data_IF_464319180011
#
_entry.id   IF_464319180011
#
_cell.length_a   1.000
_cell.length_b   1.000
_cell.length_c   1.000
_cell.angle_alpha   90.00
_cell.angle_beta   90.00
_cell.angle_gamma   90.00
#
_symmetry.space_group_name_H-M   'P 1'
#
loop_
_entity.id
_entity.type
_entity.pdbx_description
1 polymer ?
#
# COMPACT_ATOMS: atom_id res chain seq x y z
N UNK A 1 7.85 10.62 -27.34
CA UNK A 1 9.52 10.79 -27.09
C UNK A 1 10.32 11.48 -27.89
N UNK A 2 10.84 12.75 -27.26
CA UNK A 2 11.84 13.51 -27.87
C UNK A 2 13.00 13.21 -27.07
N UNK A 3 14.47 12.54 -28.00
CA UNK A 3 15.61 12.23 -27.30
C UNK A 3 16.52 13.36 -28.28
N UNK A 4 17.46 13.35 -27.74
CA UNK A 4 18.73 14.23 -28.14
C UNK A 4 19.97 13.30 -28.61
N UNK A 5 19.84 13.03 -29.83
CA UNK A 5 21.53 11.61 -30.30
C UNK A 5 22.48 12.67 -30.13
N UNK A 6 23.66 12.43 -29.68
CA UNK A 6 24.82 13.17 -29.45
C UNK A 6 24.74 14.78 -29.14
N UNK A 7 23.61 14.78 -27.97
CA UNK A 7 23.87 16.03 -27.46
C UNK A 7 22.65 17.33 -27.87
N UNK A 8 22.82 17.13 -29.38
CA UNK A 8 21.91 18.20 -30.02
C UNK A 8 21.36 17.94 -31.35
N UNK A 9 21.17 16.76 -31.85
CA UNK A 9 20.22 15.96 -32.61
C UNK A 9 18.56 15.84 -32.08
N UNK A 10 17.79 16.60 -32.50
CA UNK A 10 16.39 16.15 -31.93
C UNK A 10 15.59 14.97 -32.62
N UNK A 11 15.95 14.01 -32.59
CA UNK A 11 15.22 13.13 -33.03
C UNK A 11 13.51 12.40 -31.69
N UNK A 12 12.25 12.15 -33.05
CA UNK A 12 11.16 11.92 -32.43
C UNK A 12 10.80 10.62 -32.54
N UNK A 13 10.88 9.33 -31.38
CA UNK A 13 10.61 8.45 -30.98
C UNK A 13 8.83 8.14 -31.06
N UNK A 14 7.96 7.57 -31.65
CA UNK A 14 6.94 7.64 -31.58
C UNK A 14 6.47 6.17 -31.31
N UNK A 15 6.05 5.96 -30.13
CA UNK A 15 5.29 4.60 -29.56
C UNK A 15 4.09 4.58 -29.60
N UNK A 16 3.52 3.55 -30.09
CA UNK A 16 1.86 3.44 -29.81
C UNK A 16 1.67 2.67 -28.12
N UNK A 17 1.13 3.44 -27.65
CA UNK A 17 0.82 3.33 -26.22
C UNK A 17 -0.81 2.50 -25.85
N UNK A 18 -0.85 1.76 -25.51
CA UNK A 18 -2.14 1.34 -25.23
C UNK A 18 -2.44 1.11 -23.47
N UNK A 19 -4.06 1.46 -23.44
CA UNK A 19 -4.57 1.35 -21.42
C UNK A 19 -5.62 0.66 -22.28
N UNK A 20 -6.22 0.04 -20.91
CA UNK A 20 -7.11 -0.75 -20.66
C UNK A 20 -7.92 0.06 -19.52
N UNK A 21 -9.03 -0.91 -18.89
CA UNK A 21 -9.91 -0.74 -17.58
C UNK A 21 -8.96 -0.30 -16.90
N UNK A 22 -8.27 -1.89 -16.84
CA UNK A 22 -7.30 -2.28 -15.98
C UNK A 22 -5.82 -1.41 -15.39
N UNK A 23 -5.79 -0.73 -16.70
CA UNK A 23 -4.17 0.17 -16.60
C UNK A 23 -3.55 0.17 -17.98
N UNK A 24 -1.83 0.56 -17.84
CA UNK A 24 -1.38 0.37 -18.86
C UNK A 24 -1.03 -0.92 -19.52
N UNK A 25 -1.04 -1.25 -21.22
CA UNK A 25 -1.18 -2.34 -21.64
C UNK A 25 0.31 -2.74 -22.10
N UNK A 26 0.70 -3.69 -21.84
CA UNK A 26 1.83 -4.16 -22.51
C UNK A 26 1.77 -5.31 -23.69
N UNK A 27 2.50 -5.14 -24.46
CA UNK A 27 2.11 -6.56 -25.41
C UNK A 27 3.36 -6.98 -26.08
N UNK A 28 4.12 -8.67 -25.50
CA UNK A 28 5.09 -9.33 -25.45
C UNK A 28 4.65 -10.51 -26.18
N UNK A 29 5.66 -10.60 -26.51
CA UNK A 29 5.63 -12.33 -27.21
C UNK A 29 5.07 -13.65 -26.74
N UNK A 30 4.17 -13.48 -25.67
CA UNK A 30 4.06 -14.40 -24.78
C UNK A 30 2.44 -13.71 -24.76
N UNK A 31 1.99 -12.75 -24.67
CA UNK A 31 0.49 -12.07 -24.41
C UNK A 31 0.52 -10.80 -24.63
N UNK A 32 -0.68 -10.38 -24.30
CA UNK A 32 -1.01 -8.86 -23.79
C UNK A 32 -1.61 -8.88 -22.58
N UNK A 33 -0.96 -7.77 -21.73
CA UNK A 33 -1.37 -7.88 -20.07
C UNK A 33 -1.24 -6.62 -19.94
N UNK A 34 -2.40 -6.62 -18.90
CA UNK A 34 -2.87 -5.38 -18.44
C UNK A 34 -1.90 -4.85 -17.13
N UNK A 35 -1.43 -3.64 -16.89
CA UNK A 35 -0.83 -3.86 -15.54
C UNK A 35 -1.70 -3.03 -14.84
N UNK A 36 -2.37 -3.53 -13.83
CA UNK A 36 -2.67 -2.64 -12.37
C UNK A 36 -2.23 -2.54 -11.24
N UNK A 37 -1.70 -1.49 -10.35
CA UNK A 37 -1.55 -1.54 -9.31
C UNK A 37 -2.23 -0.63 -8.14
N UNK A 38 -2.12 -0.67 -6.60
CA UNK A 38 -2.57 0.41 -6.20
C UNK A 38 -2.48 1.92 -5.79
N UNK A 39 -2.80 2.50 -5.82
CA UNK A 39 -2.50 4.26 -6.03
C UNK A 39 -1.77 4.32 -7.82
N UNK A 40 -2.23 4.05 -8.65
CA UNK A 40 -2.09 4.08 -9.96
C UNK A 40 -3.42 5.43 -10.38
N UNK A 41 -2.70 6.64 -11.32
CA UNK A 41 -3.38 7.68 -10.75
C UNK A 41 -3.38 8.15 -10.00
N UNK A 42 -3.53 8.35 -8.77
CA UNK A 42 -3.15 9.03 -7.24
C UNK A 42 -1.66 9.67 -7.54
N UNK A 43 -1.90 11.22 -7.23
CA UNK A 43 -0.68 12.44 -7.36
C UNK A 43 -0.82 13.04 -6.23
N UNK A 44 -1.71 12.71 -5.19
CA UNK A 44 -2.20 13.48 -4.07
C UNK A 44 -1.05 12.95 -2.60
N UNK A 45 -0.22 12.21 -2.64
CA UNK A 45 0.60 11.91 -1.77
C UNK A 45 1.16 12.77 -0.81
N UNK A 46 1.64 14.07 -1.68
CA UNK A 46 2.22 14.82 -1.15
C UNK A 46 1.47 15.79 0.00
N UNK A 47 -0.20 15.92 -0.54
CA UNK A 47 -1.11 16.56 0.16
C UNK A 47 -1.49 15.58 1.56
N UNK A 48 -0.93 14.43 1.70
CA UNK A 48 -1.51 13.58 3.08
C UNK A 48 -0.08 13.66 3.62
N UNK A 49 1.24 13.73 2.90
CA UNK A 49 2.47 14.09 3.82
C UNK A 49 2.31 15.29 4.44
N UNK A 50 1.70 16.32 3.90
CA UNK A 50 1.65 17.60 4.61
C UNK A 50 0.87 17.76 5.36
N UNK A 51 -0.29 16.84 5.54
CA UNK A 51 -1.80 16.86 6.41
C UNK A 51 -1.43 16.25 7.51
N UNK A 52 -0.23 15.27 7.71
CA UNK A 52 0.63 14.43 8.65
C UNK A 52 1.39 15.33 9.52
N UNK A 53 1.82 15.79 8.31
CA UNK A 53 3.28 16.74 9.17
C UNK A 53 2.27 17.77 9.86
N UNK A 54 1.83 18.64 9.33
CA UNK A 54 0.98 19.85 10.28
C UNK A 54 -0.03 18.76 11.44
N UNK A 55 -0.16 18.06 11.49
CA UNK A 55 -1.02 17.01 12.65
C UNK A 55 -0.23 17.53 14.05
N UNK A 56 -1.26 18.49 14.65
CA UNK A 56 -0.74 18.68 16.29
C UNK A 56 -1.59 17.49 17.42
N UNK A 57 -2.54 16.85 17.10
CA UNK A 57 -3.41 15.85 17.49
C UNK A 57 -2.71 14.45 17.11
N UNK A 58 -3.36 13.62 17.83
CA UNK A 58 -3.31 11.62 17.09
C UNK A 58 -4.64 12.01 16.64
N UNK A 59 -5.46 12.88 16.74
CA UNK A 59 -6.62 12.80 15.28
C UNK A 59 -6.55 13.47 14.47
N UNK A 60 -6.27 14.67 14.44
CA UNK A 60 -5.99 15.74 13.35
C UNK A 60 -4.90 14.36 12.14
N UNK A 61 -3.74 13.20 13.26
CA UNK A 61 -3.15 12.71 12.17
C UNK A 61 -4.01 11.26 11.47
N UNK A 62 -4.45 10.69 12.30
CA UNK A 62 -5.77 9.75 11.94
C UNK A 62 -6.47 10.05 10.80
N UNK A 63 -6.52 11.63 11.11
CA UNK A 63 -7.66 12.08 9.75
C UNK A 63 -6.83 12.10 8.43
N UNK A 64 -5.47 12.79 8.86
CA UNK A 64 -4.77 12.85 7.48
C UNK A 64 -4.21 11.39 6.81
N UNK A 65 -4.28 10.27 8.02
CA UNK A 65 -4.38 8.66 7.49
C UNK A 65 -4.94 8.80 6.86
N UNK A 66 -6.62 9.11 7.09
CA UNK A 66 -7.85 8.29 6.24
C UNK A 66 -8.05 9.20 4.59
N UNK A 67 -6.66 9.41 4.35
CA UNK A 67 -7.20 10.75 2.75
C UNK A 67 -6.51 9.27 2.12
N UNK A 68 -5.86 8.28 2.32
CA UNK A 68 -5.22 7.29 1.76
C UNK A 68 -4.44 7.68 0.12
N UNK A 69 -3.63 8.43 0.09
CA UNK A 69 -3.51 8.98 -0.93
C UNK A 69 -2.27 8.63 -1.10
N UNK A 70 -1.60 7.82 -0.32
CA UNK A 70 -0.28 6.97 -0.30
C UNK A 70 -0.92 5.76 -0.44
N UNK A 71 -0.37 4.77 -1.44
CA UNK A 71 -0.74 3.44 -2.08
C UNK A 71 -0.54 2.52 -0.87
N UNK A 72 0.69 2.64 -0.67
CA UNK A 72 1.11 1.48 0.53
C UNK A 72 2.05 1.72 1.44
N UNK A 73 1.95 1.96 2.58
CA UNK A 73 3.31 2.49 4.10
C UNK A 73 2.63 1.65 5.20
N UNK A 74 3.95 1.06 6.32
CA UNK A 74 3.41 1.27 7.42
C UNK A 74 3.86 2.63 7.92
N UNK A 75 2.71 3.03 8.63
CA UNK A 75 3.03 3.82 9.41
C UNK A 75 3.96 3.77 11.22
N UNK A 76 4.43 4.57 11.61
CA UNK A 76 4.46 3.88 13.39
C UNK A 76 4.16 5.80 13.43
N UNK A 77 3.53 5.82 14.38
CA UNK A 77 3.27 7.37 14.96
C UNK A 77 3.49 7.55 16.79
N UNK A 78 3.88 8.53 17.58
CA UNK A 78 4.19 8.59 18.59
C UNK A 78 3.95 10.04 19.12
N UNK A 79 3.15 10.59 20.56
CA UNK A 79 2.91 12.07 20.69
C UNK A 79 3.88 11.54 22.07
N UNK A 80 3.83 13.30 22.51
CA UNK A 80 4.02 13.37 24.23
C UNK A 80 3.26 12.85 25.07
N UNK A 81 1.55 12.77 24.41
CA UNK A 81 1.19 12.58 25.65
C UNK A 81 0.99 10.82 25.79
N UNK A 82 1.82 10.04 25.29
CA UNK A 82 1.81 8.82 25.64
C UNK A 82 1.21 8.00 23.95
N UNK A 83 0.46 8.76 23.19
CA UNK A 83 -0.13 7.48 22.56
C UNK A 83 0.81 7.24 21.77
N UNK A 84 0.46 5.51 21.20
CA UNK A 84 1.60 5.00 20.50
C UNK A 84 0.84 4.29 18.94
N UNK A 85 0.71 4.36 17.96
CA UNK A 85 -0.15 3.47 16.89
C UNK A 85 0.84 3.11 15.70
N UNK A 86 0.30 2.06 15.31
CA UNK A 86 0.19 1.67 14.06
C UNK A 86 -0.41 1.15 12.95
N UNK A 87 0.00 1.29 11.83
CA UNK A 87 -1.14 1.39 10.85
C UNK A 87 -0.58 0.76 9.57
N UNK A 88 -1.13 -0.65 9.31
CA UNK A 88 -0.29 -0.49 7.24
C UNK A 88 -1.50 0.51 6.51
N UNK A 89 -1.09 1.90 6.08
CA UNK A 89 -1.82 2.73 5.32
C UNK A 89 -1.74 1.85 3.79
N UNK A 90 -2.91 1.87 3.50
CA UNK A 90 -2.66 1.06 2.25
C UNK A 90 -3.85 1.33 1.24
N UNK A 91 -4.29 2.08 0.11
CA UNK A 91 -4.80 1.88 -1.30
C UNK A 91 -5.66 0.40 -1.19
N UNK A 92 -6.03 -0.94 -0.46
CA UNK A 92 -6.20 -1.65 -0.71
C UNK A 92 -7.82 -1.85 -1.50
N UNK A 93 -7.64 -2.40 -2.52
CA UNK A 93 -8.88 -2.91 -3.67
C UNK A 93 -9.56 -3.78 -3.00
N UNK A 94 -11.33 -3.84 -2.38
CA UNK A 94 -11.67 -5.10 -2.50
C UNK A 94 -11.92 -5.84 -3.42
N UNK A 95 -11.04 -7.01 -3.70
CA UNK A 95 -10.86 -7.81 -4.29
C UNK A 95 -11.80 -9.23 -4.36
N UNK A 96 -12.32 -9.61 -5.68
CA UNK A 96 -13.44 -10.69 -5.60
C UNK A 96 -12.66 -12.05 -5.18
N UNK A 97 -13.90 -12.83 -4.19
CA UNK A 97 -13.08 -14.04 -3.65
C UNK A 97 -13.14 -15.10 -4.96
N UNK A 98 -12.32 -16.07 -4.26
CA UNK A 98 -12.33 -17.47 -5.44
C UNK A 98 -11.01 -16.84 -6.25
N UNK A 99 -10.56 -15.83 -6.36
CA UNK A 99 -9.26 -16.20 -7.52
C UNK A 99 -8.42 -15.62 -6.91
N UNK A 100 -7.28 -16.55 -7.44
CA UNK A 100 -5.57 -16.02 -6.55
C UNK A 100 -4.98 -14.86 -7.54
N UNK A 101 -4.86 -13.93 -6.56
CA UNK A 101 -4.77 -12.61 -7.12
C UNK A 101 -2.85 -12.56 -7.17
N UNK A 102 -2.47 -13.56 -6.82
CA UNK A 102 -0.88 -13.53 -6.99
C UNK A 102 -0.63 -14.26 -8.47
N UNK A 103 -1.72 -14.29 -8.93
CA UNK A 103 -1.55 -15.26 -10.54
C UNK A 103 -2.09 -14.06 -11.73
N UNK A 104 -1.55 -14.63 -12.93
CA UNK A 104 -2.48 -14.13 -14.02
C UNK A 104 -3.97 -14.30 -14.26
N UNK A 105 -4.99 -12.84 -14.07
CA UNK A 105 -6.09 -13.37 -14.09
C UNK A 105 -6.68 -12.59 -15.50
N UNK A 106 -7.74 -12.83 -15.98
CA UNK A 106 -8.43 -12.55 -17.35
C UNK A 106 -8.93 -11.09 -17.44
N UNK A 107 -8.18 -10.46 -18.34
CA UNK A 107 -8.53 -9.11 -18.49
C UNK A 107 -10.04 -8.73 -19.07
N UNK A 108 -10.63 -9.81 -19.12
CA UNK A 108 -12.26 -9.35 -19.78
C UNK A 108 -13.25 -9.88 -18.56
N UNK A 109 -12.75 -9.65 -17.15
CA UNK A 109 -13.87 -9.98 -16.60
C UNK A 109 -14.09 -8.84 -15.37
N UNK A 110 -15.43 -8.54 -15.12
CA UNK A 110 -15.77 -7.21 -15.07
C UNK A 110 -15.50 -7.24 -13.38
N UNK A 111 -16.10 -8.61 -12.87
CA UNK A 111 -15.74 -8.32 -10.97
C UNK A 111 -14.24 -8.44 -11.05
N UNK A 112 -13.02 -8.59 -11.78
CA UNK A 112 -12.03 -8.30 -11.33
C UNK A 112 -11.35 -6.63 -11.41
N UNK A 113 -12.40 -5.77 -11.78
CA UNK A 113 -12.30 -4.00 -11.74
C UNK A 113 -12.13 -4.15 -10.40
N UNK A 114 -10.91 -2.86 -10.20
CA UNK A 114 -10.72 -2.51 -8.91
C UNK A 114 -11.41 -1.06 -8.89
N UNK A 115 -12.78 -0.88 -8.31
CA UNK A 115 -13.51 -0.04 -8.30
C UNK A 115 -13.88 0.70 -6.97
N UNK A 116 -13.30 -0.61 -5.69
CA UNK A 116 -13.90 -0.04 -4.61
C UNK A 116 -12.69 -0.31 -3.60
N UNK A 117 -12.72 0.34 -2.75
CA UNK A 117 -11.02 0.51 -1.64
C UNK A 117 -11.77 0.15 0.24
N UNK A 118 -11.14 -0.95 0.47
CA UNK A 118 -10.99 -0.67 2.47
C UNK A 118 -11.06 0.65 2.50
N UNK A 119 -11.70 0.79 3.74
CA UNK A 119 -11.64 1.94 4.39
C UNK A 119 -10.46 2.18 5.33
N UNK A 120 -10.16 3.46 5.81
CA UNK A 120 -9.07 3.02 7.29
C UNK A 120 -9.27 2.64 7.97
N UNK A 121 -10.61 2.24 8.91
CA UNK A 121 -10.92 1.60 9.88
C UNK A 121 -10.60 0.28 9.60
N UNK A 122 -10.96 -0.47 8.07
CA UNK A 122 -10.02 -2.12 8.00
C UNK A 122 -9.63 -2.15 7.65
N UNK A 123 -8.44 -1.31 7.87
CA UNK A 123 -6.57 -1.60 7.87
C UNK A 123 -6.36 -1.89 8.68
N UNK A 124 -5.12 -3.31 8.62
CA UNK A 124 -4.12 -3.26 10.02
C UNK A 124 -3.77 -2.36 10.58
N UNK A 125 -4.16 -2.41 11.86
CA UNK A 125 -3.53 -1.17 12.86
C UNK A 125 -3.71 -1.50 13.92
N UNK A 126 -3.19 -0.78 15.05
CA UNK A 126 -3.14 -1.43 16.41
C UNK A 126 -2.15 -0.11 17.15
N UNK A 127 -3.40 0.46 18.37
CA UNK A 127 -3.13 1.79 19.13
C UNK A 127 -3.00 1.36 20.42
N UNK A 128 -2.15 1.82 21.16
CA UNK A 128 -1.94 1.97 22.47
C UNK A 128 -1.73 -0.01 23.23
N UNK A 129 -1.03 -0.79 22.48
CA UNK A 129 -1.09 -2.31 22.68
C UNK A 129 -0.24 -2.20 24.01
N UNK A 130 -0.87 -3.23 25.28
CA UNK A 130 -0.71 -3.46 26.19
C UNK A 130 1.21 -3.57 26.01
N UNK A 131 2.18 -4.00 25.62
CA UNK A 131 3.57 -4.38 25.37
C UNK A 131 4.01 -2.93 25.67
N UNK A 132 3.39 -1.65 25.02
CA UNK A 132 4.07 -0.62 25.13
C UNK A 132 4.56 0.14 24.17
N UNK A 133 4.90 -0.92 22.90
CA UNK A 133 5.52 -0.30 21.72
C UNK A 133 4.69 -1.07 20.73
N UNK A 134 4.94 -0.56 19.46
CA UNK A 134 4.56 -0.88 17.91
C UNK A 134 6.12 -0.61 17.20
N UNK A 135 6.48 -1.37 16.06
CA UNK A 135 7.84 -1.23 15.72
C UNK A 135 7.27 -1.63 14.03
N UNK A 136 7.74 -1.08 13.12
CA UNK A 136 7.93 -1.49 11.77
C UNK A 136 9.46 -1.37 10.94
N UNK A 137 9.38 -2.42 10.86
CA UNK A 137 11.11 -2.67 9.28
C UNK A 137 10.56 -3.08 8.16
N UNK A 138 9.68 -2.65 7.52
CA UNK A 138 8.87 -3.19 6.32
C UNK A 138 8.19 -5.12 6.63
N UNK A 139 7.93 -5.13 8.13
CA UNK A 139 7.58 -6.42 7.84
C UNK A 139 5.88 -6.54 7.83
N UNK A 140 5.51 -8.12 8.16
CA UNK A 140 3.92 -7.71 7.79
C UNK A 140 3.58 -7.27 9.00
N UNK A 141 2.15 -6.60 8.75
CA UNK A 141 1.45 -5.61 9.58
C UNK A 141 0.88 -6.70 11.03
N UNK A 142 0.67 -7.96 10.78
CA UNK A 142 0.59 -8.56 12.07
C UNK A 142 1.20 -9.17 12.89
N UNK A 143 2.88 -8.52 12.88
CA UNK A 143 4.14 -8.77 14.01
C UNK A 143 4.79 -7.29 13.97
N UNK A 144 3.75 -6.35 14.53
CA UNK A 144 4.41 -5.11 14.67
C UNK A 144 4.23 -4.78 16.45
N UNK A 145 3.66 -5.44 17.36
CA UNK A 145 4.00 -5.47 18.65
C UNK A 145 4.35 -7.32 19.08
N UNK A 146 4.29 -7.24 20.58
CA UNK A 146 4.48 -8.77 21.07
C UNK A 146 2.71 -9.00 20.73
N UNK A 147 3.42 -10.32 20.79
CA UNK A 147 2.08 -11.38 21.15
C UNK A 147 1.18 -11.47 21.75
N UNK A 148 -0.45 -11.51 20.79
CA UNK A 148 -2.02 -10.78 21.74
C UNK A 148 -1.62 -9.12 21.46
N UNK A 149 -0.75 -8.61 20.58
CA UNK A 149 -1.01 -7.37 20.83
C UNK A 149 -1.24 -7.03 19.05
N UNK A 150 -0.83 -7.33 18.57
CA UNK A 150 -0.66 -7.75 17.03
C UNK A 150 -2.23 -7.73 16.63
N UNK A 151 -2.42 -7.03 15.11
CA UNK A 151 -3.73 -7.28 14.68
C UNK A 151 -3.95 -8.64 14.01
N UNK A 152 -4.89 -9.12 14.56
CA UNK A 152 -5.53 -10.70 13.89
C UNK A 152 -5.35 -10.99 12.43
N UNK A 153 -4.85 -11.30 11.86
CA UNK A 153 -4.79 -12.01 10.28
C UNK A 153 -6.26 -12.25 9.64
N UNK A 154 -6.60 -12.87 10.51
CA UNK A 154 -8.18 -13.91 10.20
C UNK A 154 -9.24 -12.84 10.23
N UNK A 155 -9.19 -11.34 10.66
CA UNK A 155 -9.98 -10.33 10.94
C UNK A 155 -10.05 -9.68 9.58
N UNK A 156 -9.31 -10.20 8.88
CA UNK A 156 -8.97 -9.10 7.37
C UNK A 156 -9.15 -9.83 6.37
N UNK A 157 -9.92 -9.42 5.24
CA UNK A 157 -10.14 -10.43 3.60
C UNK A 157 -8.70 -11.16 3.46
N UNK A 158 -8.65 -12.79 2.93
CA UNK A 158 -7.37 -13.05 2.66
C UNK A 158 -7.31 -12.56 1.13
N UNK A 159 -8.09 -12.09 0.46
CA UNK A 159 -8.09 -11.66 -1.12
C UNK A 159 -7.10 -10.81 -1.39
N UNK A 160 -6.81 -9.87 0.27
CA UNK A 160 -6.09 -8.49 -0.33
C UNK A 160 -5.01 -8.97 -0.34
N UNK A 161 -4.30 -9.89 0.18
CA UNK A 161 -2.82 -10.37 -0.06
C UNK A 161 -1.92 -10.00 1.01
N UNK A 162 -2.46 -9.39 1.95
CA UNK A 162 -1.61 -9.00 2.95
C UNK A 162 -0.31 -9.61 3.07
N UNK A 163 0.74 -8.74 2.95
CA UNK A 163 2.19 -9.18 3.34
C UNK A 163 2.47 -10.04 4.74
N UNK A 164 2.80 -11.17 4.64
CA UNK A 164 3.87 -12.28 5.80
C UNK A 164 4.43 -12.20 5.92
N UNK A 165 5.58 -11.72 5.21
CA UNK A 165 7.15 -11.79 5.13
C UNK A 165 7.61 -11.30 6.62
N UNK A 166 8.81 -11.59 7.30
CA UNK A 166 9.55 -11.65 8.23
C UNK A 166 11.07 -11.14 7.67
N UNK A 167 11.44 -10.25 7.45
CA UNK A 167 13.02 -9.82 6.91
C UNK A 167 13.54 -10.36 8.37
N UNK A 168 15.05 -10.66 8.25
CA UNK A 168 15.62 -10.29 9.66
C UNK A 168 15.97 -9.25 10.18
N UNK A 169 16.05 -8.17 9.49
CA UNK A 169 16.10 -6.50 10.10
C UNK A 169 14.89 -6.59 10.99
N UNK A 170 13.76 -7.07 10.60
CA UNK A 170 12.45 -6.84 11.52
C UNK A 170 12.15 -8.09 12.59
N UNK A 171 12.93 -9.60 12.67
CA UNK A 171 13.19 -10.19 13.66
C UNK A 171 13.99 -9.71 14.75
N UNK A 172 15.23 -9.37 14.39
CA UNK A 172 16.16 -8.80 15.29
C UNK A 172 15.62 -7.01 16.15
N UNK A 173 14.73 -6.66 15.02
CA UNK A 173 14.17 -5.58 15.57
C UNK A 173 13.43 -5.80 16.96
N UNK A 174 12.44 -7.17 16.61
CA UNK A 174 12.18 -7.36 17.84
C UNK A 174 12.72 -8.37 18.88
N UNK A 175 13.77 -8.86 18.59
CA UNK A 175 14.60 -9.59 20.09
C UNK A 175 14.90 -8.09 20.83
N UNK A 176 15.25 -7.06 20.06
CA UNK A 176 16.04 -6.00 20.75
C UNK A 176 14.88 -5.28 21.53
N UNK A 177 13.24 -5.41 21.76
CA UNK A 177 12.45 -4.39 22.33
C UNK A 177 12.04 -5.58 23.08
#
# INVERSE_FOLDING_TARGET
>A
IKVLLWGWLPWTVKEKGYRSIHGPVMKTDHGTYALRYAGMDEIRQVEQWLAMSAATSFEEWREAMALQHIASFNFVYANADGDIHFVHNAMMPRRAVGWQWDQYLPGNRRDLIWDDYLTPDELPSVTNPPSGYVHSANQSPFQVSSEGSNPVKSDYPVESGWPTRMTNRAVRGLELL
#
